data_IF_865412786565
#
_entry.id   IF_865412786565
#
_cell.length_a   1.000
_cell.length_b   1.000
_cell.length_c   1.000
_cell.angle_alpha   90.00
_cell.angle_beta   90.00
_cell.angle_gamma   90.00
#
_symmetry.space_group_name_H-M   'P 1'
#
loop_
_entity.id
_entity.type
_entity.pdbx_description
1 polymer ?
#
# COMPACT_ATOMS: atom_id res chain seq x y z
N UNK A 1 -67.12 -38.11 48.51
CA UNK A 1 -66.23 -37.57 47.73
C UNK A 1 -66.10 -36.22 47.46
N UNK A 2 -65.03 -35.58 48.04
CA UNK A 2 -64.65 -34.14 47.98
C UNK A 2 -64.22 -33.58 46.15
N UNK A 3 -64.29 -32.71 45.90
CA UNK A 3 -63.66 -32.12 44.56
C UNK A 3 -62.44 -31.59 45.54
N UNK A 4 -61.56 -31.63 45.25
CA UNK A 4 -59.93 -31.07 45.09
C UNK A 4 -60.72 -29.56 43.86
N UNK A 5 -59.94 -28.34 45.04
CA UNK A 5 -60.27 -27.70 43.99
C UNK A 5 -58.68 -27.03 43.96
N UNK A 6 -58.19 -27.08 42.40
CA UNK A 6 -57.14 -27.38 41.94
C UNK A 6 -57.18 -25.22 42.14
N UNK A 7 -56.13 -24.69 42.51
CA UNK A 7 -55.73 -23.01 43.16
C UNK A 7 -54.89 -23.18 41.40
N UNK A 8 -54.82 -21.90 41.16
CA UNK A 8 -53.93 -21.51 39.88
C UNK A 8 -53.56 -20.83 40.57
N UNK A 9 -52.44 -20.76 41.01
CA UNK A 9 -51.64 -19.34 41.57
C UNK A 9 -51.72 -18.66 40.11
N UNK A 10 -51.87 -17.64 40.18
CA UNK A 10 -51.43 -16.18 39.30
C UNK A 10 -50.31 -16.07 39.07
N UNK A 11 -50.07 -15.78 38.00
CA UNK A 11 -48.54 -15.49 37.55
C UNK A 11 -48.20 -14.12 38.33
N UNK A 12 -47.28 -13.51 39.17
CA UNK A 12 -47.22 -11.92 39.42
C UNK A 12 -47.05 -11.35 38.14
N UNK A 13 -47.50 -10.41 38.48
CA UNK A 13 -47.33 -9.08 37.30
C UNK A 13 -46.09 -9.05 36.52
N UNK A 14 -46.15 -8.82 34.83
CA UNK A 14 -45.02 -8.77 34.71
C UNK A 14 -44.31 -7.57 35.09
N UNK A 15 -43.08 -7.35 35.65
CA UNK A 15 -42.41 -5.61 36.11
C UNK A 15 -42.60 -4.79 35.19
N UNK A 16 -43.63 -3.78 35.58
CA UNK A 16 -43.08 -2.63 34.26
C UNK A 16 -41.96 -2.71 33.52
N UNK A 17 -42.07 -3.02 32.36
CA UNK A 17 -41.09 -2.81 31.08
C UNK A 17 -40.94 -1.03 32.16
N UNK A 18 -40.09 -1.14 32.27
CA UNK A 18 -39.65 0.98 32.47
C UNK A 18 -38.65 0.45 31.47
N UNK A 19 -39.65 1.04 30.19
CA UNK A 19 -39.26 1.73 29.31
C UNK A 19 -37.91 2.97 29.76
N UNK A 20 -37.09 2.37 29.48
CA UNK A 20 -35.58 3.63 29.75
C UNK A 20 -36.07 4.66 28.93
N UNK A 21 -36.97 5.71 29.33
CA UNK A 21 -36.73 7.15 28.39
C UNK A 21 -35.64 7.29 28.15
N UNK A 22 -34.94 6.82 26.96
CA UNK A 22 -33.76 7.33 26.69
C UNK A 22 -33.32 8.41 27.05
N UNK A 23 -32.51 8.30 28.26
CA UNK A 23 -31.47 9.70 28.67
C UNK A 23 -31.30 10.39 27.00
N UNK A 24 -31.43 11.62 27.35
CA UNK A 24 -30.92 11.83 25.86
C UNK A 24 -29.08 11.92 26.13
N UNK A 25 -29.35 11.03 25.14
CA UNK A 25 -27.62 10.15 24.89
C UNK A 25 -27.11 11.87 25.01
N UNK A 26 -26.49 12.17 25.99
CA UNK A 26 -25.51 13.78 25.37
C UNK A 26 -24.39 13.16 24.63
N UNK A 27 -24.70 13.74 23.25
CA UNK A 27 -23.64 13.31 22.31
C UNK A 27 -22.45 14.23 22.68
N UNK A 28 -21.46 12.67 22.81
CA UNK A 28 -20.08 13.76 22.79
C UNK A 28 -19.43 13.91 21.46
N UNK A 29 -18.75 14.85 21.02
CA UNK A 29 -18.10 15.45 19.81
C UNK A 29 -16.41 14.79 20.62
N UNK A 30 -16.07 14.04 19.55
CA UNK A 30 -14.58 13.68 19.82
C UNK A 30 -14.31 14.23 18.40
N UNK A 31 -12.99 15.01 18.71
CA UNK A 31 -11.64 15.39 17.26
C UNK A 31 -10.91 14.24 17.13
N UNK A 32 -10.71 14.12 16.06
CA UNK A 32 -9.93 13.52 15.54
C UNK A 32 -9.33 13.79 14.81
N UNK A 33 -7.49 13.94 15.48
CA UNK A 33 -6.49 15.03 14.10
C UNK A 33 -6.05 13.63 13.66
N UNK A 34 -5.37 13.76 12.33
CA UNK A 34 -5.28 12.73 11.14
C UNK A 34 -3.90 13.40 11.24
N UNK A 35 -3.13 12.09 11.34
CA UNK A 35 -1.21 12.85 11.26
C UNK A 35 -1.02 11.51 9.89
N UNK A 36 -0.55 12.24 8.87
CA UNK A 36 0.10 11.33 7.94
C UNK A 36 1.84 10.72 7.83
N UNK A 37 1.87 10.22 8.44
CA UNK A 37 2.85 9.11 7.89
C UNK A 37 3.67 8.44 6.96
N UNK A 38 3.98 9.60 5.86
CA UNK A 38 4.29 9.00 4.93
C UNK A 38 5.68 8.97 4.54
N UNK A 39 6.27 8.20 5.35
CA UNK A 39 7.81 8.28 4.86
C UNK A 39 8.12 7.47 3.79
N UNK A 40 8.70 8.17 2.78
CA UNK A 40 9.63 8.03 1.40
C UNK A 40 11.02 7.45 1.72
N UNK A 41 11.57 8.09 2.74
CA UNK A 41 12.93 8.06 3.07
C UNK A 41 12.32 6.71 4.69
N UNK A 42 12.57 5.80 4.97
CA UNK A 42 12.81 5.18 6.13
C UNK A 42 13.00 4.75 6.76
N UNK A 43 13.21 4.47 8.35
CA UNK A 43 14.30 4.06 8.49
C UNK A 43 14.59 2.85 9.20
N UNK A 44 15.77 2.20 8.47
CA UNK A 44 15.84 0.86 8.64
C UNK A 44 15.83 1.00 10.27
N UNK A 45 15.50 -0.29 10.85
CA UNK A 45 15.16 -0.73 12.00
C UNK A 45 16.71 -0.67 12.96
N UNK A 46 18.14 -0.49 12.38
CA UNK A 46 18.89 0.19 12.86
C UNK A 46 19.03 1.68 13.10
N UNK A 47 18.12 2.20 13.13
CA UNK A 47 18.27 4.08 13.02
C UNK A 47 19.18 4.67 11.98
N UNK A 48 19.07 3.90 10.61
CA UNK A 48 19.67 4.25 9.58
C UNK A 48 18.55 4.88 8.78
N UNK A 49 18.78 5.93 8.25
CA UNK A 49 17.76 5.92 7.27
C UNK A 49 18.13 6.16 5.88
N UNK A 50 17.16 5.69 5.34
CA UNK A 50 17.43 4.96 4.18
C UNK A 50 17.67 6.51 3.01
N UNK A 51 18.79 6.84 2.24
CA UNK A 51 18.35 8.12 1.00
C UNK A 51 18.65 7.52 0.04
N UNK A 52 17.71 7.37 -0.79
CA UNK A 52 17.45 7.39 -1.87
C UNK A 52 17.49 7.66 -2.94
N UNK A 53 18.13 9.28 -3.06
CA UNK A 53 18.26 9.82 -3.44
C UNK A 53 19.47 9.67 -4.25
N UNK A 54 20.64 9.26 -3.11
CA UNK A 54 21.98 8.78 -3.23
C UNK A 54 22.15 7.79 -4.90
N UNK A 55 20.93 6.85 -4.48
CA UNK A 55 20.71 5.44 -5.42
C UNK A 55 20.20 6.43 -7.13
N UNK A 56 19.39 7.08 -6.98
CA UNK A 56 18.36 7.50 -7.59
C UNK A 56 19.13 8.51 -9.22
N UNK A 57 19.94 7.51 -10.29
CA UNK A 57 20.27 8.74 -11.47
C UNK A 57 19.53 9.12 -12.64
N UNK A 58 18.58 8.71 -12.50
CA UNK A 58 17.71 8.16 -13.55
C UNK A 58 17.13 10.07 -13.32
N UNK A 59 17.09 10.66 -12.46
CA UNK A 59 16.35 11.73 -12.10
C UNK A 59 14.71 12.56 -11.88
N UNK A 60 14.57 13.29 -12.30
CA UNK A 60 13.33 13.61 -12.50
C UNK A 60 13.21 15.05 -12.74
N UNK A 61 12.55 15.12 -14.71
CA UNK A 61 11.98 16.16 -15.27
C UNK A 61 10.70 16.03 -15.08
N UNK A 62 10.43 17.29 -15.71
CA UNK A 62 8.91 17.45 -16.53
C UNK A 62 7.91 16.79 -17.24
N UNK A 63 8.72 15.82 -17.67
CA UNK A 63 7.64 14.77 -18.55
C UNK A 63 7.67 14.02 -17.50
N UNK A 64 8.69 13.37 -16.32
CA UNK A 64 8.45 12.22 -15.30
C UNK A 64 6.79 12.99 -14.67
N UNK A 65 7.09 14.26 -14.17
CA UNK A 65 5.91 14.96 -13.40
C UNK A 65 4.77 14.98 -14.11
N UNK A 66 4.98 14.75 -15.46
CA UNK A 66 3.64 15.20 -16.45
C UNK A 66 2.76 13.26 -16.38
N UNK A 67 4.18 12.09 -16.59
CA UNK A 67 3.51 10.78 -16.51
C UNK A 67 3.35 10.54 -15.10
N UNK A 68 3.83 10.54 -13.98
CA UNK A 68 4.15 9.59 -12.98
C UNK A 68 3.25 10.82 -11.26
N UNK A 69 3.27 12.21 -11.90
CA UNK A 69 3.41 13.33 -11.01
C UNK A 69 4.11 13.22 -9.93
N UNK A 70 4.44 13.59 -8.78
CA UNK A 70 5.38 13.44 -7.80
C UNK A 70 6.36 12.27 -7.74
N UNK A 71 7.84 12.50 -7.79
CA UNK A 71 8.61 10.81 -7.00
C UNK A 71 8.02 10.49 -5.50
N UNK A 72 8.25 11.30 -4.86
CA UNK A 72 7.15 10.59 -3.26
C UNK A 72 5.76 10.43 -3.53
N UNK A 73 5.05 9.89 -2.13
CA UNK A 73 4.21 10.39 -1.72
C UNK A 73 3.29 11.77 -1.96
N UNK A 74 2.15 11.94 -2.57
CA UNK A 74 1.46 12.97 -2.45
C UNK A 74 0.36 13.11 -1.18
N UNK A 75 1.24 13.98 0.05
CA UNK A 75 -0.46 14.18 1.25
C UNK A 75 -1.85 14.33 0.10
N UNK A 76 -2.81 13.41 1.01
CA UNK A 76 -4.11 13.32 0.51
C UNK A 76 -4.77 14.69 1.65
N UNK A 77 -5.33 15.43 1.17
CA UNK A 77 -6.36 16.15 1.61
C UNK A 77 -7.84 15.81 2.01
N UNK A 78 -8.41 14.54 1.39
CA UNK A 78 -9.74 13.87 1.72
C UNK A 78 -9.67 12.23 2.35
N UNK A 79 -10.56 12.01 3.27
CA UNK A 79 -10.60 11.15 4.11
C UNK A 79 -11.91 10.19 4.30
N UNK A 80 -12.18 9.35 4.07
CA UNK A 80 -12.70 8.32 4.59
C UNK A 80 -12.91 7.68 5.62
N UNK A 81 -13.33 8.08 6.57
CA UNK A 81 -14.19 7.90 8.37
C UNK A 81 -14.69 6.63 8.26
N UNK A 82 -14.65 5.65 8.98
CA UNK A 82 -15.56 4.26 9.28
C UNK A 82 -15.89 4.08 10.52
N UNK A 83 -16.77 4.50 11.43
CA UNK A 83 -17.04 4.36 12.61
C UNK A 83 -17.69 3.29 12.97
N UNK A 84 -17.32 1.70 13.59
CA UNK A 84 -18.15 0.90 14.07
C UNK A 84 -18.55 0.71 15.59
N UNK A 85 -19.14 0.94 15.67
CA UNK A 85 -19.99 0.84 17.42
C UNK A 85 -20.12 -0.91 17.43
N UNK A 86 -19.29 -1.21 19.02
CA UNK A 86 -19.36 -2.57 19.36
C UNK A 86 -20.40 -2.60 20.53
N UNK A 87 -20.84 -1.65 20.91
CA UNK A 87 -21.78 -1.38 22.54
C UNK A 87 -21.27 -1.22 23.23
N UNK A 88 -21.27 -2.42 24.13
CA UNK A 88 -20.78 -2.10 26.16
C UNK A 88 -19.54 -2.93 26.50
N UNK A 89 -19.29 -3.59 25.07
CA UNK A 89 -17.91 -4.97 24.99
C UNK A 89 -17.31 -4.62 24.11
N UNK A 90 -15.82 -4.43 24.49
CA UNK A 90 -15.27 -4.22 23.22
C UNK A 90 -14.70 -5.52 22.17
N UNK A 91 -14.23 -5.33 21.23
CA UNK A 91 -14.65 -6.42 20.82
C UNK A 91 -15.64 -7.17 19.81
N UNK A 92 -16.50 -6.97 20.35
CA UNK A 92 -17.92 -7.63 19.81
C UNK A 92 -18.39 -7.02 18.43
N UNK A 93 -19.48 -7.96 18.06
CA UNK A 93 -19.39 -7.72 16.94
C UNK A 93 -20.19 -6.35 16.69
N UNK A 94 -20.01 -6.01 15.49
CA UNK A 94 -20.32 -4.33 15.25
C UNK A 94 -22.35 -4.15 15.01
N UNK A 95 -22.47 -3.24 15.78
CA UNK A 95 -23.88 -3.29 15.92
C UNK A 95 -24.55 -2.03 14.80
N UNK A 96 -23.82 -1.00 14.49
CA UNK A 96 -23.97 0.08 13.90
C UNK A 96 -22.31 0.39 13.00
N UNK A 97 -22.84 1.13 11.87
CA UNK A 97 -21.33 1.61 11.14
C UNK A 97 -21.82 3.15 10.70
N UNK A 98 -21.19 4.06 10.83
CA UNK A 98 -20.85 5.21 10.27
C UNK A 98 -20.01 5.69 9.45
N UNK A 99 -20.13 6.32 8.32
CA UNK A 99 -19.05 6.45 6.91
C UNK A 99 -19.62 7.82 6.96
N UNK A 100 -18.10 9.08 7.29
CA UNK A 100 -18.16 9.90 6.70
C UNK A 100 -16.62 10.24 5.64
N UNK A 101 -17.01 11.12 4.67
CA UNK A 101 -15.97 11.79 4.36
C UNK A 101 -15.45 13.04 4.22
N UNK A 102 -14.23 13.72 4.68
CA UNK A 102 -13.79 15.19 5.36
C UNK A 102 -12.94 15.33 4.34
N UNK A 103 -12.85 16.33 3.90
CA UNK A 103 -12.09 17.15 4.11
C UNK A 103 -11.00 17.80 4.58
N UNK A 104 -9.50 18.09 4.59
CA UNK A 104 -8.26 18.62 5.60
C UNK A 104 -8.39 17.24 6.55
N UNK A 105 -7.65 17.56 7.53
CA UNK A 105 -7.05 16.54 8.82
C UNK A 105 -7.71 16.35 10.04
N UNK A 106 -9.30 16.70 10.05
CA UNK A 106 -9.49 17.22 10.96
C UNK A 106 -10.84 16.81 11.06
N UNK A 107 -11.91 15.63 12.18
CA UNK A 107 -12.83 15.47 11.87
C UNK A 107 -13.57 15.51 13.33
N UNK A 108 -15.01 16.00 13.58
CA UNK A 108 -16.11 16.12 14.66
C UNK A 108 -16.82 14.91 14.17
N UNK A 109 -17.25 14.61 15.13
CA UNK A 109 -18.16 13.65 14.74
C UNK A 109 -19.06 13.45 16.55
N UNK A 110 -20.68 12.55 16.62
CA UNK A 110 -20.97 12.11 17.77
C UNK A 110 -20.89 10.78 17.90
N UNK A 111 -20.42 10.24 19.10
CA UNK A 111 -20.48 9.21 19.29
C UNK A 111 -21.40 8.31 20.47
N UNK A 112 -21.73 7.33 20.62
CA UNK A 112 -22.93 7.07 21.57
C UNK A 112 -22.02 6.52 22.82
N UNK A 113 -22.11 6.64 23.98
CA UNK A 113 -21.30 5.74 25.12
C UNK A 113 -20.70 4.12 24.81
N UNK A 114 -20.27 4.01 25.20
CA UNK A 114 -19.96 2.55 24.59
C UNK A 114 -18.27 2.28 23.83
N UNK A 115 -18.08 1.32 23.05
CA UNK A 115 -16.78 0.86 22.63
C UNK A 115 -17.20 1.20 21.18
N UNK A 116 -16.09 2.14 20.30
CA UNK A 116 -15.86 2.26 18.89
C UNK A 116 -14.77 1.48 18.21
N UNK A 117 -14.70 1.32 17.13
CA UNK A 117 -13.65 0.56 16.11
C UNK A 117 -13.70 1.96 15.47
N UNK A 118 -12.48 2.25 14.78
CA UNK A 118 -12.28 3.39 13.95
C UNK A 118 -11.54 2.88 12.89
N UNK A 119 -11.53 3.03 11.32
CA UNK A 119 -10.74 2.77 10.03
C UNK A 119 -10.97 4.26 9.38
N UNK A 120 -9.61 4.74 9.29
CA UNK A 120 -9.69 5.79 8.66
C UNK A 120 -8.47 5.21 7.50
N UNK A 121 -8.90 5.84 5.94
CA UNK A 121 -8.64 5.98 4.98
C UNK A 121 -8.30 6.91 4.30
N UNK A 122 -7.43 7.14 3.42
CA UNK A 122 -7.55 8.96 2.29
C UNK A 122 -8.66 8.32 1.36
N UNK A 123 -9.23 9.17 0.73
CA UNK A 123 -9.89 9.39 -0.76
C UNK A 123 -9.25 9.18 -2.11
N UNK A 124 -9.60 8.26 -3.02
CA UNK A 124 -8.60 8.12 -4.17
C UNK A 124 -8.75 8.70 -4.94
N UNK A 125 -7.41 9.42 -5.55
CA UNK A 125 -7.67 9.92 -6.28
C UNK A 125 -7.30 9.51 -8.05
N UNK A 126 -8.44 9.39 -8.84
CA UNK A 126 -8.12 8.78 -9.97
C UNK A 126 -7.41 9.30 -11.15
N UNK A 127 -6.61 8.23 -11.22
CA UNK A 127 -5.43 8.46 -12.25
C UNK A 127 -5.99 8.79 -13.66
N UNK A 128 -5.93 9.34 -14.92
CA UNK A 128 -6.72 9.74 -16.22
C UNK A 128 -8.51 9.35 -15.98
N UNK A 129 -8.81 9.40 -15.10
CA UNK A 129 -10.49 9.38 -14.35
C UNK A 129 -10.75 7.59 -14.71
N UNK A 130 -9.30 6.61 -14.13
CA UNK A 130 -10.20 4.79 -14.35
C UNK A 130 -9.19 4.75 -12.95
N UNK A 131 -10.13 3.90 -12.04
CA UNK A 131 -9.83 3.64 -10.90
C UNK A 131 -9.18 2.01 -11.36
N UNK A 132 -8.23 1.76 -10.24
CA UNK A 132 -7.62 0.55 -10.35
C UNK A 132 -8.08 -0.50 -9.28
N UNK A 133 -8.04 0.57 -8.16
CA UNK A 133 -8.59 0.09 -6.80
C UNK A 133 -9.78 0.04 -6.73
N UNK A 134 -10.14 -1.44 -6.14
CA UNK A 134 -11.57 -2.19 -5.43
C UNK A 134 -11.23 -2.23 -4.27
N UNK A 135 -12.72 -2.12 -3.80
CA UNK A 135 -13.09 -2.50 -2.23
C UNK A 135 -13.42 -3.71 -1.85
N UNK A 136 -13.72 -5.06 -1.63
CA UNK A 136 -14.12 -5.65 -0.74
C UNK A 136 -14.59 -5.31 0.30
N UNK A 137 -15.97 -5.10 0.47
CA UNK A 137 -16.73 -4.57 1.74
C UNK A 137 -17.34 -5.81 2.28
N UNK A 138 -17.76 -6.80 1.53
CA UNK A 138 -18.61 -7.90 2.04
C UNK A 138 -18.52 -8.39 3.31
N UNK A 139 -16.79 -8.89 3.86
CA UNK A 139 -16.68 -8.77 5.11
C UNK A 139 -16.78 -8.01 6.36
N UNK A 140 -16.07 -8.58 7.32
CA UNK A 140 -16.39 -8.24 8.52
C UNK A 140 -15.08 -7.21 8.73
N UNK A 141 -14.95 -5.61 9.13
CA UNK A 141 -14.25 -4.92 9.58
C UNK A 141 -12.75 -5.62 9.27
N UNK A 142 -12.70 -6.39 9.98
CA UNK A 142 -11.36 -7.53 9.96
C UNK A 142 -10.61 -7.82 8.96
N UNK A 143 -11.28 -7.57 7.64
CA UNK A 143 -11.27 -8.09 6.50
C UNK A 143 -11.96 -7.41 5.06
N UNK A 144 -11.99 -6.20 5.83
CA UNK A 144 -11.87 -4.75 3.89
C UNK A 144 -10.65 -4.63 3.48
N UNK A 145 -10.89 -5.65 2.24
CA UNK A 145 -9.64 -5.96 1.85
C UNK A 145 -9.77 -5.17 0.55
N UNK A 146 -8.05 -4.27 -0.41
CA UNK A 146 -8.75 -3.65 -1.83
C UNK A 146 -7.58 -4.39 -2.73
N UNK A 147 -8.19 -4.58 -4.15
CA UNK A 147 -7.28 -5.31 -4.67
C UNK A 147 -7.24 -4.73 -5.62
N UNK A 148 -6.23 -5.01 -6.99
CA UNK A 148 -5.93 -4.12 -8.50
C UNK A 148 -6.65 -4.78 -9.26
N UNK A 149 -7.25 -4.50 -10.01
CA UNK A 149 -7.23 -5.03 -11.32
C UNK A 149 -6.47 -5.38 -12.58
N UNK A 150 -6.81 -6.75 -13.34
CA UNK A 150 -5.62 -7.10 -14.28
C UNK A 150 -5.73 -6.36 -15.37
N UNK A 151 -4.18 -6.04 -15.77
CA UNK A 151 -4.19 -5.59 -17.13
C UNK A 151 -3.49 -6.29 -18.27
N UNK A 152 -3.65 -5.50 -19.19
CA UNK A 152 -3.62 -5.82 -20.72
C UNK A 152 -2.29 -7.06 -20.99
N UNK A 153 -1.52 -6.19 -20.12
CA UNK A 153 0.10 -6.48 -20.22
C UNK A 153 0.49 -7.79 -19.87
N UNK A 154 1.67 -8.69 -20.85
CA UNK A 154 1.94 -10.01 -20.38
C UNK A 154 2.99 -9.69 -19.20
N UNK A 155 2.32 -10.96 -18.10
CA UNK A 155 3.33 -11.28 -16.97
C UNK A 155 4.39 -12.08 -16.96
N UNK A 156 5.50 -12.10 -16.37
CA UNK A 156 6.71 -13.00 -16.64
C UNK A 156 6.66 -13.64 -14.97
N UNK A 157 6.44 -13.44 -14.18
CA UNK A 157 6.19 -14.28 -12.57
C UNK A 157 4.92 -15.05 -13.10
N UNK A 158 4.67 -15.99 -12.71
CA UNK A 158 3.35 -16.91 -12.60
C UNK A 158 2.82 -17.12 -13.80
N UNK A 159 3.63 -17.36 -15.08
CA UNK A 159 3.00 -16.92 -15.91
C UNK A 159 2.46 -17.63 -16.40
N UNK A 160 2.33 -19.50 -15.80
CA UNK A 160 1.40 -20.47 -16.18
C UNK A 160 -0.04 -20.37 -15.63
N UNK A 161 0.05 -19.63 -14.65
CA UNK A 161 -1.32 -19.56 -13.64
C UNK A 161 -1.59 -17.71 -13.98
N UNK A 162 -1.05 -16.65 -14.11
CA UNK A 162 -1.29 -15.71 -14.63
C UNK A 162 -1.07 -14.97 -15.83
N UNK A 163 -1.71 -14.97 -17.16
CA UNK A 163 -1.33 -14.53 -18.50
C UNK A 163 -0.65 -12.93 -18.75
N UNK A 164 -1.55 -12.26 -17.67
CA UNK A 164 -1.84 -11.33 -17.96
C UNK A 164 -1.34 -9.96 -16.59
N UNK A 165 -0.41 -9.07 -16.33
CA UNK A 165 -0.07 -8.19 -15.22
C UNK A 165 -1.33 -7.75 -14.32
N UNK A 166 -1.35 -7.40 -13.75
CA UNK A 166 -2.22 -5.89 -12.82
C UNK A 166 -1.45 -4.22 -12.72
N UNK A 167 -2.80 -3.61 -13.21
CA UNK A 167 -2.17 -2.14 -12.66
C UNK A 167 -1.91 -2.09 -11.30
N UNK A 168 -0.92 -1.27 -11.36
CA UNK A 168 -0.23 -0.65 -10.26
C UNK A 168 -1.65 0.11 -9.06
N UNK A 169 -2.00 0.13 -8.11
CA UNK A 169 -2.64 0.40 -7.29
C UNK A 169 -2.46 2.24 -7.02
N UNK A 170 -3.47 2.81 -6.92
CA UNK A 170 -3.03 3.94 -6.20
C UNK A 170 -2.62 4.69 -5.18
N UNK A 171 -2.27 5.64 -4.92
CA UNK A 171 -1.64 5.94 -3.13
C UNK A 171 -3.14 6.00 -1.89
N UNK A 172 -2.84 4.81 -1.06
CA UNK A 172 -3.73 4.57 -0.38
C UNK A 172 -2.86 4.63 1.09
N UNK A 173 -3.55 5.31 1.94
CA UNK A 173 -2.81 5.12 3.48
C UNK A 173 -4.12 5.09 4.41
N UNK A 174 -3.90 4.04 5.14
CA UNK A 174 -4.83 4.29 6.37
C UNK A 174 -4.47 3.97 7.79
N UNK A 175 -5.36 4.30 8.63
CA UNK A 175 -4.96 4.02 10.40
C UNK A 175 -6.28 3.50 11.04
N UNK A 176 -6.15 2.03 11.81
CA UNK A 176 -7.39 1.46 12.73
C UNK A 176 -6.77 1.55 13.92
N UNK A 177 -8.00 2.31 14.41
CA UNK A 177 -7.85 1.49 15.97
C UNK A 177 -9.17 0.95 16.72
N UNK A 178 -8.92 -0.08 17.36
CA UNK A 178 -9.92 -0.49 18.25
C UNK A 178 -10.31 -0.21 19.32
N UNK A 179 -11.03 -0.86 20.11
CA UNK A 179 -11.58 -0.52 21.22
C UNK A 179 -11.65 0.62 22.45
N UNK A 180 -11.62 1.93 21.51
CA UNK A 180 -12.10 3.56 21.63
C UNK A 180 -13.29 3.64 22.57
N UNK A 181 -12.89 3.46 24.13
CA UNK A 181 -13.99 3.73 25.14
C UNK A 181 -14.07 5.12 25.25
N UNK A 182 -15.54 5.45 25.00
CA UNK A 182 -16.35 6.68 25.16
C UNK A 182 -17.20 6.13 26.45
N UNK A 183 -16.87 6.23 27.59
CA UNK A 183 -17.45 6.55 28.85
C UNK A 183 -18.32 7.51 29.42
N UNK A 184 -19.02 7.19 30.36
CA UNK A 184 -20.14 8.19 31.02
C UNK A 184 -19.36 9.42 32.08
N UNK A 185 -18.17 8.78 31.86
CA UNK A 185 -17.71 9.67 33.39
C UNK A 185 -16.46 10.65 32.65
N UNK A 186 -16.29 10.25 31.40
CA UNK A 186 -15.29 11.44 30.68
C UNK A 186 -14.19 11.08 31.25
N UNK A 187 -13.73 10.03 31.10
CA UNK A 187 -11.81 9.26 31.35
C UNK A 187 -11.22 10.00 30.20
N UNK A 188 -10.26 10.82 30.57
CA UNK A 188 -9.27 10.94 29.16
C UNK A 188 -10.49 12.14 27.80
N UNK A 189 -11.30 13.09 28.67
CA UNK A 189 -11.75 14.00 27.57
C UNK A 189 -11.62 15.30 28.71
N UNK A 190 -11.23 15.85 27.55
CA UNK A 190 -11.12 17.71 28.27
C UNK A 190 -12.69 18.20 27.87
N UNK A 191 -12.98 19.21 28.91
CA UNK A 191 -13.93 20.22 28.87
C UNK A 191 -13.40 21.47 28.20
N UNK A 192 -14.18 21.74 27.61
CA UNK A 192 -14.15 23.27 26.61
C UNK A 192 -15.19 23.81 26.79
N UNK A 193 -14.65 24.79 27.58
CA UNK A 193 -15.98 25.95 28.33
C UNK A 193 -16.71 26.84 27.20
N UNK A 194 -15.96 27.15 25.74
CA UNK A 194 -16.78 27.74 24.89
C UNK A 194 -17.73 27.10 24.12
N UNK A 195 -17.65 26.08 23.79
CA UNK A 195 -18.66 25.30 23.42
C UNK A 195 -19.63 24.22 24.10
N UNK A 196 -19.05 24.04 25.66
CA UNK A 196 -19.99 23.80 26.34
C UNK A 196 -20.25 21.95 26.18
N UNK A 197 -19.02 21.97 26.06
CA UNK A 197 -19.18 20.09 25.32
C UNK A 197 -17.43 19.58 25.82
N UNK A 198 -17.64 17.82 25.96
CA UNK A 198 -16.84 17.22 26.46
C UNK A 198 -15.82 17.05 25.32
N UNK A 199 -14.73 16.58 25.34
CA UNK A 199 -13.64 16.32 24.08
C UNK A 199 -12.74 15.53 24.23
N UNK A 200 -12.97 14.00 23.59
CA UNK A 200 -11.84 13.10 23.49
C UNK A 200 -10.74 13.71 22.27
N UNK A 201 -9.90 13.54 22.57
CA UNK A 201 -9.22 13.36 21.30
C UNK A 201 -8.27 12.41 20.86
N UNK A 202 -8.49 11.55 19.86
CA UNK A 202 -8.09 10.97 19.00
C UNK A 202 -6.95 11.67 17.44
N UNK A 203 -5.55 10.79 17.82
CA UNK A 203 -4.99 11.18 16.90
C UNK A 203 -4.54 9.57 16.40
N UNK A 204 -4.97 9.68 15.02
CA UNK A 204 -4.42 8.35 13.93
C UNK A 204 -3.67 9.02 12.95
N UNK A 205 -2.40 8.13 13.35
CA UNK A 205 -1.81 8.14 12.01
C UNK A 205 -1.92 7.14 11.07
N UNK A 206 -2.03 7.68 9.87
CA UNK A 206 -2.19 6.91 8.80
C UNK A 206 -0.89 6.84 8.10
N UNK A 207 -0.58 5.30 7.95
CA UNK A 207 0.71 4.27 7.12
C UNK A 207 0.30 4.34 5.62
N UNK A 208 1.51 4.49 4.81
CA UNK A 208 0.99 4.15 3.38
C UNK A 208 0.76 2.49 3.50
N UNK A 209 -0.48 1.97 2.65
CA UNK A 209 -0.33 0.74 2.25
C UNK A 209 -0.12 0.32 1.34
N UNK A 210 0.14 1.12 0.32
CA UNK A 210 0.60 1.21 -1.31
C UNK A 210 2.45 1.55 -1.09
N UNK A 211 3.70 0.67 -2.17
CA UNK A 211 4.79 1.69 -1.79
C UNK A 211 5.50 1.79 -2.92
N UNK A 212 5.95 2.85 -3.01
CA UNK A 212 6.50 3.67 -4.12
C UNK A 212 8.10 2.45 -4.16
N UNK A 213 8.17 1.83 -5.56
CA UNK A 213 9.57 1.51 -6.13
C UNK A 213 9.86 2.51 -7.44
N UNK A 214 10.69 3.05 -7.37
CA UNK A 214 11.56 3.45 -8.19
C UNK A 214 12.44 2.64 -9.53
N UNK A 215 12.52 2.18 -10.61
CA UNK A 215 13.01 1.17 -11.23
C UNK A 215 14.18 2.12 -11.95
N UNK A 216 15.57 1.47 -12.29
CA UNK A 216 16.57 1.93 -13.12
C UNK A 216 16.85 1.18 -13.69
N UNK A 217 17.58 0.79 -15.09
CA UNK A 217 17.91 -0.31 -15.92
C UNK A 217 19.21 1.01 -16.62
N UNK A 218 20.30 0.97 -15.59
CA UNK A 218 21.37 1.67 -16.27
C UNK A 218 22.27 0.99 -17.23
N UNK A 219 22.18 1.34 -18.35
CA UNK A 219 23.03 1.14 -19.70
C UNK A 219 24.40 1.74 -19.83
N UNK A 220 25.49 1.05 -19.90
CA UNK A 220 26.99 1.09 -19.49
C UNK A 220 27.28 1.43 -21.64
N UNK A 221 28.00 1.56 -21.77
CA UNK A 221 28.87 2.01 -23.09
C UNK A 221 27.79 1.78 -24.34
N UNK A 222 26.38 2.22 -24.28
CA UNK A 222 25.96 2.18 -24.97
C UNK A 222 26.06 2.33 -26.39
N UNK A 223 26.96 3.17 -26.74
CA UNK A 223 27.13 3.79 -27.86
C UNK A 223 25.74 3.85 -29.13
N UNK A 224 24.82 4.13 -28.37
CA UNK A 224 23.84 4.01 -29.39
C UNK A 224 22.83 3.02 -29.96
N UNK A 225 23.47 1.99 -29.30
CA UNK A 225 22.85 -0.05 -29.64
C UNK A 225 21.51 0.06 -29.37
N UNK A 226 21.39 0.86 -28.08
CA UNK A 226 20.11 0.79 -27.60
C UNK A 226 19.60 2.25 -27.59
N UNK A 227 18.06 2.29 -28.33
CA UNK A 227 17.43 3.56 -28.68
C UNK A 227 16.45 3.79 -28.01
N UNK A 228 15.75 3.32 -27.15
CA UNK A 228 14.82 3.59 -25.85
C UNK A 228 14.59 2.16 -25.71
N UNK A 229 13.08 2.61 -25.02
CA UNK A 229 12.45 1.49 -24.15
C UNK A 229 10.78 1.17 -24.76
N UNK A 230 9.92 0.26 -24.64
CA UNK A 230 8.99 0.19 -24.68
C UNK A 230 8.35 0.84 -23.45
N UNK A 231 7.44 1.47 -23.68
CA UNK A 231 6.82 2.37 -22.12
C UNK A 231 6.30 1.44 -21.45
N UNK A 232 6.14 0.54 -20.95
CA UNK A 232 5.11 -0.90 -20.18
C UNK A 232 6.45 -1.42 -19.84
N UNK A 233 6.99 -1.11 -18.79
CA UNK A 233 7.87 -2.76 -17.49
C UNK A 233 6.49 -3.42 -16.76
N UNK A 234 6.90 -4.37 -15.96
CA UNK A 234 6.39 -5.15 -14.99
C UNK A 234 7.40 -5.46 -14.52
N UNK A 235 7.23 -5.17 -12.91
CA UNK A 235 7.49 -5.86 -11.35
C UNK A 235 6.76 -6.55 -10.93
N UNK A 236 7.45 -7.85 -10.45
CA UNK A 236 6.49 -9.15 -10.57
C UNK A 236 6.71 -9.89 -8.61
N UNK A 237 6.24 -10.51 -8.09
CA UNK A 237 6.08 -11.23 -6.61
C UNK A 237 5.49 -10.69 -5.42
N UNK A 238 4.33 -9.44 -5.75
CA UNK A 238 3.98 -8.23 -4.86
C UNK A 238 2.84 -9.03 -4.72
N UNK A 239 2.05 -8.36 -3.56
CA UNK A 239 0.86 -8.96 -3.55
C UNK A 239 0.07 -8.68 -4.18
N UNK A 240 -1.37 -8.74 -4.68
CA UNK A 240 -2.32 -8.36 -5.37
C UNK A 240 -3.40 -7.31 -4.94
N UNK A 241 -2.98 -7.59 -3.33
CA UNK A 241 -4.06 -6.79 -2.30
C UNK A 241 -3.53 -6.07 -0.91
N UNK A 242 -4.20 -5.79 -0.40
CA UNK A 242 -4.45 -5.41 0.93
C UNK A 242 -5.46 -5.62 1.87
N UNK A 243 -5.10 -5.18 3.23
CA UNK A 243 -6.15 -5.24 3.97
C UNK A 243 -6.25 -4.24 4.64
N UNK A 244 -7.20 -3.22 4.52
CA UNK A 244 -6.85 -2.10 5.32
C UNK A 244 -6.63 -1.44 6.63
N UNK A 245 -7.35 -2.62 7.73
CA UNK A 245 -6.92 -2.10 8.43
C UNK A 245 -5.71 -2.39 9.34
N UNK A 246 -4.90 -3.74 8.63
CA UNK A 246 -3.73 -4.18 9.19
C UNK A 246 -2.89 -3.70 8.24
N UNK A 247 -2.94 -3.31 6.89
CA UNK A 247 -1.89 -3.48 6.25
C UNK A 247 -1.36 -4.31 5.62
N UNK A 248 -1.79 -5.60 5.80
CA UNK A 248 -1.14 -6.64 5.32
C UNK A 248 -1.68 -7.16 4.18
N UNK A 249 -0.29 -7.34 2.84
CA UNK A 249 -0.45 -8.34 1.98
C UNK A 249 -1.02 -8.96 1.73
N UNK A 250 -2.37 -9.45 0.91
CA UNK A 250 -2.95 -10.62 0.57
C UNK A 250 -1.71 -11.72 0.07
N UNK A 251 -2.07 -12.91 0.33
CA UNK A 251 -1.10 -13.78 -0.46
C UNK A 251 -1.08 -14.84 -1.84
N UNK A 252 -2.08 -13.52 -2.84
CA UNK A 252 -2.07 -13.78 -4.59
C UNK A 252 -0.32 -13.17 -4.98
N UNK A 253 0.73 -13.66 -4.95
CA UNK A 253 1.56 -12.86 -5.57
C UNK A 253 1.27 -12.65 -7.28
N UNK A 254 1.36 -11.55 -7.82
CA UNK A 254 1.38 -10.84 -8.81
C UNK A 254 2.04 -10.18 -9.51
N UNK A 255 2.67 -9.88 -10.80
CA UNK A 255 3.12 -8.88 -11.45
C UNK A 255 2.33 -7.66 -11.88
N UNK A 256 2.99 -6.47 -11.47
CA UNK A 256 2.45 -4.99 -11.69
C UNK A 256 2.84 -4.31 -12.34
N UNK A 257 2.26 -3.65 -13.87
CA UNK A 257 2.45 -3.34 -14.70
C UNK A 257 2.73 -1.64 -14.42
N UNK A 258 3.70 -1.18 -15.24
CA UNK A 258 4.09 0.07 -14.82
C UNK A 258 4.92 0.87 -16.20
N UNK A 259 5.03 2.18 -16.19
CA UNK A 259 5.58 3.05 -17.24
C UNK A 259 6.92 3.06 -17.14
N UNK A 260 7.42 3.02 -18.56
CA UNK A 260 8.87 3.26 -18.67
C UNK A 260 9.12 4.46 -19.63
N UNK A 261 10.04 4.42 -19.06
CA UNK A 261 11.06 5.55 -19.81
C UNK A 261 12.05 5.87 -20.13
N UNK A 262 12.57 6.48 -21.41
CA UNK A 262 14.08 6.55 -21.96
C UNK A 262 14.96 7.46 -21.43
N UNK A 263 16.10 7.87 -20.61
CA UNK A 263 16.77 8.89 -20.68
C UNK A 263 18.38 8.83 -21.27
N UNK A 264 19.13 9.98 -22.09
CA UNK A 264 20.22 9.19 -22.37
C UNK A 264 21.38 10.50 -21.73
N UNK A 265 22.42 10.22 -21.60
CA UNK A 265 23.16 10.94 -20.88
C UNK A 265 23.43 11.43 -19.25
N UNK A 266 22.66 10.62 -19.09
CA UNK A 266 22.49 10.89 -16.95
C UNK A 266 23.50 10.90 -16.89
N UNK A 267 23.75 11.44 -15.74
CA UNK A 267 25.27 11.40 -14.92
C UNK A 267 25.00 10.72 -13.63
N UNK A 268 25.74 9.45 -13.99
CA UNK A 268 26.13 8.45 -12.87
C UNK A 268 27.63 9.02 -12.00
N UNK A 269 28.02 9.53 -11.30
CA UNK A 269 28.93 9.71 -10.44
C UNK A 269 30.24 10.79 -11.23
N UNK A 270 30.12 10.88 -12.49
CA UNK A 270 30.97 11.95 -13.16
C UNK A 270 30.52 10.73 -14.67
N UNK A 271 30.05 9.59 -15.02
CA UNK A 271 30.16 9.04 -15.79
C UNK A 271 28.74 9.75 -16.79
N UNK A 272 28.55 9.51 -18.08
CA UNK A 272 27.90 9.70 -18.63
C UNK A 272 26.92 8.09 -19.28
N UNK A 273 25.84 7.52 -18.65
CA UNK A 273 25.16 6.94 -18.67
C UNK A 273 23.86 6.56 -19.57
N UNK A 274 23.15 5.76 -20.30
CA UNK A 274 21.88 6.13 -20.70
C UNK A 274 21.01 5.25 -19.42
N UNK A 275 19.74 5.22 -19.01
CA UNK A 275 18.86 4.94 -18.36
C UNK A 275 17.36 4.74 -18.81
N UNK A 276 16.74 3.39 -18.50
CA UNK A 276 15.56 3.14 -18.58
C UNK A 276 14.87 2.87 -17.17
N UNK A 277 13.92 4.24 -17.01
CA UNK A 277 13.42 4.57 -15.45
C UNK A 277 12.25 4.48 -15.60
N UNK A 278 11.58 3.80 -14.10
CA UNK A 278 10.03 4.49 -14.23
C UNK A 278 9.64 4.09 -12.43
N UNK A 279 8.64 5.19 -12.02
CA UNK A 279 7.66 4.68 -10.55
C UNK A 279 6.67 3.75 -11.02
N UNK A 280 6.27 2.85 -9.67
CA UNK A 280 4.87 2.31 -9.85
C UNK A 280 5.00 2.00 -7.89
N UNK A 281 3.78 1.95 -8.27
CA UNK A 281 3.15 1.32 -6.50
C UNK A 281 2.43 -0.08 -6.38
N UNK A 282 2.58 -0.60 -5.56
CA UNK A 282 2.34 -2.39 -5.36
C UNK A 282 1.68 -1.92 -3.65
N UNK A 283 1.78 -3.20 -3.13
CA UNK A 283 1.05 -3.31 -2.11
C UNK A 283 2.15 -4.11 -1.19
N UNK A 284 2.97 -4.17 -1.70
CA UNK A 284 4.07 -5.01 -0.81
C UNK A 284 4.50 -5.92 -0.80
N UNK A 285 5.04 -6.84 0.49
CA UNK A 285 5.31 -8.49 -0.19
C UNK A 285 3.55 -9.19 0.38
N UNK A 286 3.90 -10.34 -0.57
CA UNK A 286 2.67 -11.14 -0.12
C UNK A 286 2.61 -11.43 1.75
N UNK A 287 1.36 -11.62 2.32
CA UNK A 287 1.16 -12.45 3.29
C UNK A 287 1.85 -10.79 4.73
N UNK A 288 2.89 -10.15 4.38
CA UNK A 288 3.44 -9.43 5.64
C UNK A 288 2.83 -7.91 5.49
N UNK A 289 2.85 -7.73 6.39
CA UNK A 289 2.26 -6.05 7.01
C UNK A 289 3.31 -5.18 7.13
N UNK A 290 3.65 -4.62 6.50
CA UNK A 290 4.81 -3.68 6.29
C UNK A 290 4.80 -2.25 7.09
N UNK A 291 3.03 -1.70 7.67
CA UNK A 291 3.34 -0.73 8.16
C UNK A 291 3.14 -0.37 9.59
N UNK A 292 2.67 -1.57 10.24
CA UNK A 292 1.74 -1.17 11.74
C UNK A 292 2.47 -1.78 13.12
N UNK A 293 3.54 -2.89 12.44
CA UNK A 293 3.91 -3.53 13.75
C UNK A 293 5.33 -2.96 14.03
N UNK A 294 5.48 -2.23 15.03
CA UNK A 294 6.87 -2.18 15.66
C UNK A 294 8.00 -3.05 15.80
N UNK A 295 7.63 -4.42 15.89
CA UNK A 295 8.14 -5.53 15.78
C UNK A 295 9.33 -5.92 14.89
N UNK A 296 10.54 -6.19 15.36
CA UNK A 296 11.50 -7.05 14.72
C UNK A 296 10.68 -7.87 14.33
N UNK A 297 9.98 -8.22 13.20
CA UNK A 297 9.29 -8.95 12.45
C UNK A 297 10.21 -9.15 11.13
N UNK A 298 10.58 -10.08 11.09
CA UNK A 298 11.78 -11.03 9.88
C UNK A 298 10.88 -10.86 8.93
N UNK A 299 11.64 -10.34 7.93
CA UNK A 299 10.77 -10.79 6.56
C UNK A 299 10.67 -11.75 6.29
N UNK A 300 9.77 -12.80 6.25
CA UNK A 300 9.63 -13.85 5.74
C UNK A 300 9.14 -13.54 4.47
N UNK A 301 9.53 -13.46 3.38
CA UNK A 301 9.31 -13.58 1.77
C UNK A 301 9.86 -14.60 1.15
N UNK A 302 9.07 -15.43 0.73
CA UNK A 302 9.36 -16.81 -0.28
C UNK A 302 9.32 -16.32 -1.84
N UNK A 303 8.62 -15.12 -1.99
CA UNK A 303 8.10 -15.32 -3.59
C UNK A 303 9.32 -14.51 -4.26
N UNK A 304 10.13 -14.96 -5.75
CA UNK A 304 10.74 -14.11 -6.62
C UNK A 304 10.37 -13.28 -6.17
N UNK A 305 11.36 -12.18 -6.93
CA UNK A 305 10.97 -10.41 -7.74
C UNK A 305 11.34 -10.51 -9.11
N UNK A 306 10.68 -10.37 -10.24
CA UNK A 306 11.43 -9.95 -11.53
C UNK A 306 11.00 -8.75 -12.09
N UNK A 307 12.36 -7.86 -12.49
CA UNK A 307 11.64 -6.76 -13.31
C UNK A 307 11.95 -7.05 -14.88
N UNK A 308 11.29 -6.71 -15.21
CA UNK A 308 10.93 -6.97 -17.02
C UNK A 308 11.24 -5.14 -17.50
N UNK A 309 11.60 -5.09 -18.20
CA UNK A 309 11.75 -4.02 -19.25
C UNK A 309 12.11 -4.43 -20.72
N UNK A 310 11.35 -3.96 -21.70
CA UNK A 310 11.71 -4.43 -23.27
C UNK A 310 12.68 -3.35 -24.10
N UNK A 311 13.85 -3.63 -24.65
CA UNK A 311 14.63 -2.61 -24.53
C UNK A 311 14.50 -2.50 -26.42
N UNK A 312 14.41 -1.23 -26.98
CA UNK A 312 14.35 -1.09 -28.20
C UNK A 312 15.95 -0.37 -28.61
N UNK A 313 16.50 -1.87 -29.99
CA UNK A 313 17.91 -1.85 -30.70
C UNK A 313 17.91 -0.51 -31.90
N UNK A 314 18.91 -0.28 -32.22
CA UNK A 314 19.06 0.62 -33.33
C UNK A 314 18.56 0.19 -34.92
N UNK A 315 18.48 -1.67 -34.72
CA UNK A 315 18.28 -2.19 -36.10
C UNK A 315 16.96 -2.25 -35.99
N UNK A 316 16.25 -1.69 -34.94
CA UNK A 316 14.29 -1.72 -35.18
C UNK A 316 14.18 -2.79 -34.44
N UNK A 317 14.93 -3.96 -33.85
CA UNK A 317 14.41 -5.05 -33.35
C UNK A 317 14.33 -4.77 -31.81
N UNK A 318 13.34 -5.03 -31.09
CA UNK A 318 13.46 -4.98 -29.86
C UNK A 318 13.34 -6.47 -28.70
N UNK A 319 14.03 -6.33 -27.70
CA UNK A 319 14.60 -7.23 -26.50
C UNK A 319 13.91 -7.21 -25.28
N UNK A 320 13.33 -8.54 -24.74
CA UNK A 320 12.69 -8.07 -23.16
C UNK A 320 13.77 -8.98 -22.84
N UNK A 321 14.39 -7.62 -21.26
CA UNK A 321 15.30 -8.10 -20.48
C UNK A 321 14.39 -8.60 -19.29
N UNK A 322 14.89 -9.76 -18.43
CA UNK A 322 14.12 -10.07 -16.70
C UNK A 322 15.24 -10.25 -16.07
N UNK A 323 15.44 -9.30 -15.16
CA UNK A 323 16.25 -9.09 -14.19
C UNK A 323 15.55 -9.92 -12.40
N UNK A 324 16.26 -10.08 -12.25
CA UNK A 324 15.81 -10.86 -10.57
C UNK A 324 15.98 -9.88 -9.66
N UNK A 325 15.56 -9.32 -9.18
CA UNK A 325 15.58 -7.81 -8.00
C UNK A 325 15.13 -8.60 -6.86
N UNK A 326 15.12 -9.97 -6.17
CA UNK A 326 14.43 -10.69 -5.31
C UNK A 326 15.01 -9.96 -3.78
N UNK A 327 16.57 -9.67 -3.60
CA UNK A 327 17.44 -9.06 -2.67
C UNK A 327 17.04 -7.85 -2.43
N UNK A 328 17.22 -7.15 -3.59
CA UNK A 328 16.99 -5.71 -3.57
C UNK A 328 15.49 -5.43 -3.10
N UNK A 329 14.56 -6.41 -3.37
CA UNK A 329 13.09 -5.66 -2.84
C UNK A 329 12.95 -6.56 -1.32
N UNK A 330 13.83 -7.34 -1.01
CA UNK A 330 13.56 -7.90 0.24
C UNK A 330 14.35 -7.01 1.73
N UNK A 331 15.11 -6.38 0.52
CA UNK A 331 16.12 -5.21 1.85
C UNK A 331 15.14 -3.86 1.75
N UNK A 332 14.53 -3.93 0.98
CA UNK A 332 13.88 -2.34 0.46
C UNK A 332 12.51 -2.54 0.08
N UNK A 333 11.57 -3.67 1.50
CA UNK A 333 10.29 -4.09 1.96
C UNK A 333 8.95 -3.10 1.73
N UNK A 334 9.42 -1.97 1.94
CA UNK A 334 8.87 -0.63 2.11
C UNK A 334 8.59 0.36 0.81
N UNK A 335 9.42 0.26 -0.45
CA UNK A 335 9.90 0.94 -1.09
C UNK A 335 11.54 1.56 -1.54
N UNK A 336 11.29 1.66 -2.60
CA UNK A 336 12.79 2.30 -2.88
C UNK A 336 13.09 2.48 -4.28
N UNK A 337 14.60 2.19 -4.23
CA UNK A 337 15.29 2.35 -5.40
C UNK A 337 15.68 0.92 -5.87
N UNK A 338 15.46 0.40 -7.11
CA UNK A 338 15.87 -0.87 -8.00
C UNK A 338 16.82 -0.47 -9.02
N UNK A 339 17.80 -0.74 -8.78
CA UNK A 339 19.05 -0.44 -9.92
C UNK A 339 19.37 -2.14 -10.53
N UNK A 340 19.47 -2.34 -11.76
CA UNK A 340 20.24 -2.81 -12.68
C UNK A 340 21.04 -2.22 -13.86
N UNK A 341 22.35 -3.13 -13.82
CA UNK A 341 23.51 -2.46 -14.54
C UNK A 341 23.42 -3.50 -16.11
N UNK A 342 23.47 -2.66 -17.29
CA UNK A 342 23.76 -3.16 -18.28
C UNK A 342 24.79 -2.68 -18.95
N UNK A 343 25.99 -3.65 -19.73
CA UNK A 343 27.19 -3.09 -20.13
C UNK A 343 27.05 -3.75 -21.65
N UNK A 344 26.95 -2.71 -22.41
CA UNK A 344 26.34 -2.79 -23.85
C UNK A 344 28.06 -3.68 -24.49
N UNK A 345 29.38 -3.48 -23.71
CA UNK A 345 30.45 -4.04 -24.77
C UNK A 345 30.31 -5.64 -24.33
N UNK A 346 29.38 -6.20 -23.37
CA UNK A 346 29.21 -7.25 -23.14
C UNK A 346 27.94 -7.88 -23.85
N UNK A 347 26.97 -7.32 -24.02
CA UNK A 347 25.64 -7.79 -24.75
C UNK A 347 25.70 -7.72 -25.99
N UNK A 348 25.51 -8.67 -27.25
CA UNK A 348 25.61 -8.94 -28.48
C UNK A 348 23.67 -8.25 -28.82
N UNK A 349 23.47 -6.77 -29.45
CA UNK A 349 22.93 -6.60 -30.34
C UNK A 349 22.27 -7.75 -31.21
N UNK A 350 20.64 -7.96 -30.86
CA UNK A 350 20.18 -9.17 -31.57
C UNK A 350 19.68 -8.76 -32.71
N UNK A 351 19.65 -10.02 -33.85
CA UNK A 351 20.06 -10.32 -35.11
C UNK A 351 18.87 -10.46 -35.86
N UNK A 352 18.64 -10.28 -37.11
CA UNK A 352 17.25 -10.59 -37.43
C UNK A 352 17.24 -12.18 -38.03
N UNK A 353 18.58 -12.79 -37.70
CA UNK A 353 18.52 -14.19 -38.34
C UNK A 353 17.53 -15.14 -37.63
N UNK A 354 16.58 -15.56 -38.73
CA UNK A 354 15.91 -17.02 -38.66
C UNK A 354 15.30 -17.39 -37.57
N UNK A 355 14.13 -16.58 -36.87
CA UNK A 355 12.81 -17.80 -36.47
C UNK A 355 13.18 -17.71 -34.38
N UNK A 356 12.96 -17.02 -34.18
CA UNK A 356 12.30 -17.60 -32.39
C UNK A 356 12.99 -16.22 -31.24
N UNK A 357 11.72 -15.63 -30.72
CA UNK A 357 12.62 -14.42 -29.93
C UNK A 357 13.50 -15.02 -28.86
N UNK A 358 14.97 -14.75 -28.54
CA UNK A 358 15.53 -14.80 -27.61
C UNK A 358 15.14 -14.01 -26.49
N UNK A 359 14.79 -14.99 -25.51
CA UNK A 359 14.73 -14.58 -24.16
C UNK A 359 16.21 -14.53 -23.27
N UNK A 360 16.72 -13.35 -23.38
CA UNK A 360 17.85 -13.32 -22.52
C UNK A 360 17.83 -13.09 -20.98
N UNK A 361 17.67 -14.24 -20.45
CA UNK A 361 17.69 -14.57 -18.90
C UNK A 361 19.39 -13.95 -18.86
N UNK A 362 18.88 -12.91 -18.20
CA UNK A 362 20.67 -12.96 -17.14
C UNK A 362 20.25 -12.97 -15.97
N UNK A 363 20.95 -14.59 -15.95
CA UNK A 363 21.40 -14.78 -14.53
C UNK A 363 22.53 -14.46 -13.85
N UNK A 364 21.66 -14.27 -12.84
CA UNK A 364 22.75 -13.64 -11.14
C UNK A 364 23.70 -12.63 -11.35
N UNK A 365 24.28 -11.77 -11.12
CA UNK A 365 25.07 -11.24 -10.76
C UNK A 365 25.72 -11.98 -9.53
N UNK A 366 27.13 -12.68 -9.34
CA UNK A 366 27.39 -13.35 -8.14
C UNK A 366 28.22 -12.07 -7.95
N UNK A 367 27.79 -11.41 -6.87
CA UNK A 367 28.39 -10.44 -5.77
C UNK A 367 29.87 -10.98 -5.67
N UNK A 368 31.00 -10.31 -6.71
CA UNK A 368 32.24 -10.79 -5.79
C UNK A 368 32.56 -9.88 -4.17
N UNK A 369 31.97 -10.78 -2.95
CA UNK A 369 32.34 -10.31 -2.00
C UNK A 369 34.05 -10.08 -1.77
N UNK A 370 34.51 -8.79 -1.93
CA UNK A 370 35.97 -8.73 -1.59
C UNK A 370 36.51 -8.63 0.00
N UNK A 371 36.67 -10.04 0.66
CA UNK A 371 37.16 -9.54 2.09
C UNK A 371 38.42 -9.01 1.85
N UNK A 372 38.40 -7.59 2.70
CA UNK A 372 39.34 -6.83 3.35
C UNK A 372 39.60 -7.24 4.18
N UNK A 373 41.09 -8.52 4.11
CA UNK A 373 41.55 -8.66 5.49
C UNK A 373 42.13 -7.23 6.15
N UNK A 374 41.78 -6.95 7.00
CA UNK A 374 42.81 -6.12 8.38
C UNK A 374 43.40 -6.81 9.01
#
# INVERSE_FOLDING_TARGET
>A
MTPSRLAFTACSPEPELHLFEAEPTSTKIVFAELELDAYWDYEVEVGVRYEWRTEWYYGWDAEDYRIWGEIGYVIPNTFNIRRYFTGSTPYAHHTKVISNTIEGNTFQGEFNYGFWDMLVFNDIKLKDGVQSLNFDETTTLDSITVYTNQSMAKARYNAPRYSHAFYEPEELFSAYEQAIEIDREHKGFEYDPERNLWVKRLNMVLQPITYIYLTQVIVHHNNGKIVGVEGTGTLSGFARSSVLNSGRGGEDPVSVTYQTRWKKDCDMNGEKVDIAGGRLLNFGLCGHACGRLHSKQEVHDTEKHYMDVKLLFNNGIDSTFVFDVTQQVRDRYKGGVLTVELDMDTISVPSRSGGSGFDAVVKEFEEETHEIEM
#
